data_IF_561109530780
#
_entry.id   IF_561109530780
#
_cell.length_a   1.000
_cell.length_b   1.000
_cell.length_c   1.000
_cell.angle_alpha   90.00
_cell.angle_beta   90.00
_cell.angle_gamma   90.00
#
_symmetry.space_group_name_H-M   'P 1'
#
loop_
_entity.id
_entity.type
_entity.pdbx_description
1 polymer ?
#
# COMPACT_ATOMS: atom_id res chain seq x y z
N UNK A 1 14.43 47.66 -4.95
CA UNK A 1 13.85 47.13 -6.13
C UNK A 1 12.99 46.31 -5.61
N UNK A 2 11.87 46.20 -5.78
CA UNK A 2 10.77 45.07 -5.22
C UNK A 2 10.47 44.26 -6.41
N UNK A 3 11.01 43.18 -6.47
CA UNK A 3 10.81 41.94 -7.10
C UNK A 3 9.56 41.28 -6.87
N UNK A 4 8.66 41.78 -7.47
CA UNK A 4 6.87 41.50 -7.14
C UNK A 4 7.33 39.83 -7.80
N UNK A 5 5.84 39.36 -6.41
CA UNK A 5 5.52 37.84 -6.79
C UNK A 5 5.49 37.37 -8.25
N UNK A 6 4.81 38.00 -8.80
CA UNK A 6 4.47 37.91 -9.92
C UNK A 6 5.57 38.20 -11.27
N UNK A 7 6.28 38.98 -11.19
CA UNK A 7 8.01 38.63 -11.92
C UNK A 7 8.28 37.01 -11.46
N UNK A 8 8.79 36.76 -10.45
CA UNK A 8 9.19 35.73 -9.91
C UNK A 8 8.28 34.14 -10.70
N UNK A 9 7.23 34.33 -10.51
CA UNK A 9 6.09 33.51 -11.17
C UNK A 9 6.59 33.04 -12.77
N UNK A 10 6.83 34.42 -13.11
CA UNK A 10 6.59 34.65 -14.95
C UNK A 10 7.84 34.14 -14.92
N UNK A 11 9.18 34.29 -14.41
CA UNK A 11 10.56 33.58 -14.74
C UNK A 11 10.54 32.30 -14.45
N UNK A 12 9.92 31.48 -13.58
CA UNK A 12 9.23 30.00 -13.41
C UNK A 12 8.67 29.48 -14.48
N UNK A 13 7.60 30.19 -15.33
CA UNK A 13 7.06 29.40 -16.00
C UNK A 13 7.47 29.53 -17.48
N UNK A 14 8.26 30.79 -17.87
CA UNK A 14 9.55 31.06 -18.82
C UNK A 14 10.76 30.30 -18.55
N UNK A 15 11.14 29.95 -17.28
CA UNK A 15 12.24 29.02 -17.14
C UNK A 15 11.76 27.60 -17.59
N UNK A 16 11.13 26.87 -17.25
CA UNK A 16 10.46 25.96 -17.62
C UNK A 16 10.19 25.77 -19.14
N UNK A 17 9.27 26.70 -19.47
CA UNK A 17 9.21 26.97 -21.51
C UNK A 17 10.32 26.64 -21.68
N UNK A 18 11.56 27.39 -21.55
CA UNK A 18 13.16 27.59 -22.25
C UNK A 18 13.97 26.52 -21.94
N UNK A 19 13.97 25.54 -20.78
CA UNK A 19 15.21 24.62 -20.40
C UNK A 19 14.32 23.62 -20.96
N UNK A 20 14.94 22.19 -21.38
CA UNK A 20 15.03 21.00 -21.62
C UNK A 20 15.31 20.31 -20.22
N UNK A 21 15.75 20.59 -19.31
CA UNK A 21 16.70 20.14 -18.60
C UNK A 21 15.66 20.13 -17.14
N UNK A 22 14.99 18.98 -16.68
CA UNK A 22 14.30 18.97 -14.97
C UNK A 22 15.30 19.40 -14.06
N UNK A 23 16.63 18.79 -14.07
CA UNK A 23 17.22 19.30 -13.04
C UNK A 23 17.65 20.27 -12.73
N UNK A 24 17.74 21.22 -13.56
CA UNK A 24 17.93 22.91 -13.65
C UNK A 24 16.21 23.62 -13.00
N UNK A 25 15.47 22.83 -13.41
CA UNK A 25 14.07 23.47 -13.11
C UNK A 25 14.38 23.29 -11.68
N UNK A 26 14.35 21.78 -10.94
CA UNK A 26 14.63 21.51 -9.53
C UNK A 26 15.53 22.65 -8.75
N UNK A 27 17.00 22.66 -9.50
CA UNK A 27 17.69 23.70 -8.41
C UNK A 27 16.87 25.01 -8.29
N UNK A 28 16.53 25.37 -9.40
CA UNK A 28 15.93 26.72 -9.60
C UNK A 28 14.83 27.09 -8.48
N UNK A 29 13.93 26.26 -8.68
CA UNK A 29 13.03 25.98 -7.39
C UNK A 29 13.25 26.17 -6.10
N UNK A 30 14.57 25.15 -5.91
CA UNK A 30 15.22 25.37 -4.26
C UNK A 30 15.73 26.38 -3.75
N UNK A 31 16.35 27.07 -4.51
CA UNK A 31 16.90 28.48 -4.51
C UNK A 31 15.63 29.61 -4.66
N UNK A 32 14.42 29.08 -5.29
CA UNK A 32 13.40 29.73 -4.78
C UNK A 32 12.76 30.07 -3.84
N UNK A 33 12.58 28.99 -2.93
CA UNK A 33 12.51 28.45 -1.95
C UNK A 33 12.96 29.29 -0.41
N UNK A 34 14.30 29.46 -0.78
CA UNK A 34 15.05 29.89 -0.02
C UNK A 34 15.21 31.21 0.07
N UNK A 35 14.65 32.01 -0.93
CA UNK A 35 14.03 33.10 -1.19
C UNK A 35 12.58 33.72 -0.55
N UNK A 36 12.13 32.83 -0.22
CA UNK A 36 10.41 33.09 0.39
C UNK A 36 10.07 33.41 -0.91
N UNK A 37 9.38 32.26 -2.23
CA UNK A 37 8.37 32.77 -3.01
C UNK A 37 7.36 32.72 -2.64
N UNK A 38 6.01 33.10 -3.28
CA UNK A 38 4.61 33.46 -2.73
C UNK A 38 4.18 31.52 -2.96
N UNK A 39 3.48 31.13 -1.66
CA UNK A 39 2.97 29.71 -1.72
C UNK A 39 1.73 29.62 -3.00
N UNK A 40 1.47 30.76 -3.36
CA UNK A 40 0.28 30.34 -4.47
C UNK A 40 1.21 30.56 -5.88
N UNK A 41 2.00 31.13 -6.15
CA UNK A 41 2.97 31.28 -7.35
C UNK A 41 3.41 29.23 -7.53
N UNK A 42 4.14 28.38 -6.18
CA UNK A 42 4.20 27.34 -6.55
C UNK A 42 3.07 26.71 -6.53
N UNK A 43 1.72 26.76 -6.36
CA UNK A 43 0.40 25.63 -6.59
C UNK A 43 0.54 25.58 -7.98
N UNK A 44 0.46 26.64 -8.81
CA UNK A 44 0.19 26.98 -9.87
C UNK A 44 1.12 26.09 -10.82
N UNK A 45 2.26 25.92 -10.40
CA UNK A 45 3.21 24.96 -11.03
C UNK A 45 3.16 23.36 -11.15
N UNK A 46 2.15 22.90 -11.01
CA UNK A 46 1.52 21.53 -11.19
C UNK A 46 1.30 21.03 -12.43
N UNK A 47 0.31 21.77 -13.62
CA UNK A 47 0.01 21.39 -14.75
C UNK A 47 1.19 21.62 -15.66
N UNK A 48 1.79 22.90 -15.39
CA UNK A 48 3.06 23.47 -16.25
C UNK A 48 3.94 22.12 -16.23
N UNK A 49 4.67 21.65 -14.51
CA UNK A 49 5.12 20.32 -14.51
C UNK A 49 4.92 19.14 -15.14
N UNK A 50 3.58 18.87 -15.27
CA UNK A 50 3.12 17.68 -16.63
C UNK A 50 3.17 18.15 -18.17
N UNK A 51 3.10 19.25 -18.01
CA UNK A 51 3.34 19.59 -19.74
C UNK A 51 4.65 19.36 -20.48
N UNK A 52 5.49 19.74 -19.02
CA UNK A 52 7.02 19.36 -19.35
C UNK A 52 7.48 18.65 -19.65
N UNK A 53 6.51 17.53 -18.42
CA UNK A 53 7.46 16.02 -18.55
C UNK A 53 6.55 15.37 -20.25
N UNK A 54 5.74 15.98 -20.42
CA UNK A 54 5.08 15.30 -21.58
C UNK A 54 6.03 15.76 -22.99
N UNK A 55 6.70 17.03 -23.28
CA UNK A 55 7.23 17.81 -24.23
C UNK A 55 9.02 17.34 -24.01
N UNK A 56 8.78 16.91 -22.65
CA UNK A 56 10.79 16.19 -22.49
C UNK A 56 10.48 14.76 -22.11
N UNK A 57 10.70 14.02 -22.90
CA UNK A 57 10.97 12.64 -22.46
C UNK A 57 11.67 11.51 -21.92
N UNK A 58 12.97 12.19 -22.45
CA UNK A 58 13.98 12.13 -22.01
C UNK A 58 14.63 12.38 -20.02
N UNK A 59 13.81 13.34 -19.08
CA UNK A 59 13.74 13.88 -18.07
C UNK A 59 13.32 12.44 -17.46
N UNK A 60 14.05 12.14 -16.20
CA UNK A 60 13.12 11.09 -15.42
C UNK A 60 12.31 11.72 -14.58
N UNK A 61 11.02 10.91 -14.37
CA UNK A 61 9.85 11.10 -13.78
C UNK A 61 9.93 11.18 -12.12
N UNK A 62 10.93 10.79 -11.47
CA UNK A 62 11.27 10.56 -9.71
C UNK A 62 11.36 12.28 -9.71
N UNK A 63 12.35 13.15 -10.95
CA UNK A 63 13.00 14.54 -10.42
C UNK A 63 11.57 15.47 -9.94
N UNK A 64 10.41 14.92 -11.34
CA UNK A 64 9.20 16.06 -11.46
C UNK A 64 8.42 15.48 -9.46
N UNK A 65 8.30 14.33 -9.40
CA UNK A 65 7.66 13.55 -8.62
C UNK A 65 8.33 14.53 -7.38
N UNK A 66 9.79 14.32 -6.87
CA UNK A 66 10.27 15.00 -5.83
C UNK A 66 10.18 16.68 -5.72
N UNK A 67 10.28 17.55 -7.20
CA UNK A 67 9.44 18.71 -7.47
C UNK A 67 8.31 19.01 -6.29
N UNK A 68 7.29 18.20 -7.07
CA UNK A 68 5.72 18.11 -6.37
C UNK A 68 5.77 18.17 -4.72
N UNK A 69 6.41 16.78 -4.15
CA UNK A 69 6.55 16.87 -2.70
C UNK A 69 7.49 17.98 -1.98
N UNK A 70 8.24 18.35 -2.58
CA UNK A 70 8.93 19.70 -2.06
C UNK A 70 8.14 21.10 -2.06
N UNK A 71 7.10 21.19 -3.63
CA UNK A 71 6.12 21.91 -3.24
C UNK A 71 4.92 21.78 -1.91
N UNK A 72 4.71 20.44 -2.04
CA UNK A 72 3.51 20.01 -0.94
C UNK A 72 4.54 20.81 0.51
N UNK A 73 5.51 19.79 0.51
CA UNK A 73 6.39 20.40 2.10
C UNK A 73 6.58 21.56 1.99
N UNK A 74 6.94 22.42 1.48
CA UNK A 74 6.78 24.02 1.10
C UNK A 74 5.88 24.86 1.73
N UNK A 75 4.82 24.36 0.87
CA UNK A 75 3.03 25.09 0.83
C UNK A 75 2.95 24.80 2.75
N UNK A 76 3.06 23.39 3.37
CA UNK A 76 2.88 22.79 4.60
C UNK A 76 3.58 23.77 6.06
N UNK A 77 4.71 24.34 5.26
CA UNK A 77 5.91 24.93 6.16
C UNK A 77 5.31 26.14 6.54
N UNK A 78 4.27 26.73 5.54
CA UNK A 78 3.84 28.07 5.50
C UNK A 78 3.06 28.69 6.27
N UNK A 79 1.92 27.51 6.04
CA UNK A 79 0.89 27.77 7.05
C UNK A 79 -0.54 28.65 6.50
N UNK A 80 -0.41 28.94 5.31
CA UNK A 80 -0.80 29.92 4.86
C UNK A 80 -1.88 29.04 4.15
N UNK A 81 -2.21 28.09 3.21
CA UNK A 81 -2.82 27.53 2.15
C UNK A 81 -3.38 25.91 2.50
N UNK A 82 -4.24 25.47 2.62
CA UNK A 82 -4.46 24.30 2.53
C UNK A 82 -3.92 23.25 2.21
N UNK A 83 -3.17 22.23 2.63
CA UNK A 83 -2.32 21.27 2.75
C UNK A 83 -2.80 20.30 1.58
N UNK A 84 -3.48 19.90 1.26
CA UNK A 84 -4.14 19.09 0.40
C UNK A 84 -4.23 19.62 -0.81
N UNK A 85 -3.82 20.99 -1.27
CA UNK A 85 -4.29 21.67 -2.51
C UNK A 85 -3.03 20.84 -3.64
N UNK A 86 -1.80 20.29 -3.57
CA UNK A 86 -1.27 19.58 -4.37
C UNK A 86 -1.31 18.28 -4.39
N UNK A 87 -1.59 17.41 -3.23
CA UNK A 87 -2.45 16.68 -3.61
C UNK A 87 -3.95 16.49 -4.42
N UNK A 88 -4.75 17.11 -4.14
CA UNK A 88 -5.97 17.48 -5.10
C UNK A 88 -5.58 17.88 -6.79
N UNK A 89 -4.49 18.42 -7.02
CA UNK A 89 -4.36 18.26 -8.01
C UNK A 89 -4.08 17.36 -8.89
N UNK A 90 -2.79 16.88 -8.30
CA UNK A 90 -2.22 15.39 -8.99
C UNK A 90 -3.07 14.19 -8.38
N UNK A 91 -4.01 14.16 -7.70
CA UNK A 91 -4.91 12.40 -7.91
C UNK A 91 -5.91 13.22 -8.65
N UNK A 92 -6.49 14.95 -8.70
CA UNK A 92 -7.22 14.62 -9.90
C UNK A 92 -6.99 14.45 -11.23
N UNK A 93 -5.71 15.03 -11.51
CA UNK A 93 -4.99 14.35 -12.85
C UNK A 93 -5.06 12.81 -12.78
N UNK A 94 -4.58 12.28 -11.95
CA UNK A 94 -4.46 10.78 -12.13
C UNK A 94 -5.64 10.25 -12.61
N UNK A 95 -7.17 10.43 -11.61
CA UNK A 95 -8.29 9.82 -11.82
C UNK A 95 -8.63 10.49 -13.25
N UNK A 96 -8.42 10.93 -13.80
CA UNK A 96 -9.03 12.03 -15.06
C UNK A 96 -8.35 10.94 -16.42
N UNK A 97 -6.86 10.91 -16.18
CA UNK A 97 -6.08 10.13 -16.62
C UNK A 97 -6.49 8.80 -17.20
N UNK A 98 -6.62 8.03 -15.72
CA UNK A 98 -6.88 6.72 -15.83
C UNK A 98 -8.53 6.73 -16.20
N UNK A 99 -9.24 7.62 -15.83
CA UNK A 99 -10.70 7.33 -16.45
C UNK A 99 -10.41 7.20 -18.45
N UNK A 100 -10.30 8.74 -19.03
CA UNK A 100 -9.85 8.65 -19.52
C UNK A 100 -9.08 7.86 -20.97
N UNK A 101 -8.11 7.38 -20.21
CA UNK A 101 -7.17 5.72 -20.91
C UNK A 101 -8.48 4.71 -20.67
N UNK A 102 -9.11 4.28 -19.73
CA UNK A 102 -10.00 3.36 -19.67
C UNK A 102 -10.78 3.16 -20.85
N UNK A 103 -11.38 4.55 -21.04
CA UNK A 103 -12.61 4.67 -22.08
C UNK A 103 -12.38 5.39 -23.25
N UNK A 104 -10.68 5.10 -23.55
CA UNK A 104 -10.55 5.51 -24.66
C UNK A 104 -11.11 7.20 -25.30
N UNK A 105 -11.19 8.42 -24.14
CA UNK A 105 -11.26 9.38 -23.88
C UNK A 105 -10.33 10.41 -24.84
N UNK A 106 -11.13 11.60 -25.03
CA UNK A 106 -10.21 12.89 -25.56
C UNK A 106 -9.43 13.16 -24.25
N UNK A 107 -7.94 13.27 -24.13
CA UNK A 107 -7.08 13.55 -23.33
C UNK A 107 -6.79 15.14 -23.70
N UNK A 108 -7.22 15.70 -25.00
CA UNK A 108 -7.15 17.31 -24.98
C UNK A 108 -8.06 18.14 -23.52
N UNK A 109 -8.50 17.24 -23.37
CA UNK A 109 -9.10 18.12 -22.13
C UNK A 109 -8.50 18.13 -20.72
N UNK A 110 -7.38 17.40 -20.78
CA UNK A 110 -6.29 16.98 -19.10
C UNK A 110 -5.42 18.41 -19.58
N UNK A 111 -4.92 18.70 -20.86
CA UNK A 111 -3.63 19.87 -21.09
C UNK A 111 -3.53 20.50 -22.41
N UNK A 112 -4.90 20.72 -22.84
CA UNK A 112 -5.25 21.50 -24.51
C UNK A 112 -4.63 20.75 -25.34
N UNK A 113 -3.70 20.08 -25.24
CA UNK A 113 -3.17 19.01 -26.72
C UNK A 113 -3.66 17.56 -26.71
N UNK A 114 -3.82 17.44 -27.84
CA UNK A 114 -3.57 15.98 -28.42
C UNK A 114 -2.63 14.61 -27.83
N UNK A 115 -2.52 13.91 -26.56
CA UNK A 115 -1.60 12.86 -26.12
C UNK A 115 -1.59 11.53 -27.06
N UNK A 116 -0.64 11.20 -27.22
CA UNK A 116 -0.36 9.70 -27.58
C UNK A 116 -0.26 8.87 -26.51
N UNK A 117 -0.49 7.22 -26.73
CA UNK A 117 -0.91 6.40 -25.64
C UNK A 117 1.03 6.48 -25.14
N UNK A 118 2.03 6.55 -25.47
CA UNK A 118 3.12 6.97 -24.28
C UNK A 118 3.49 8.41 -23.50
N UNK A 119 2.77 9.08 -23.94
CA UNK A 119 2.40 10.36 -23.55
C UNK A 119 1.38 10.27 -22.31
N UNK A 120 0.41 9.24 -22.54
CA UNK A 120 -0.62 9.19 -21.48
C UNK A 120 0.02 8.21 -20.39
N UNK A 121 0.61 7.14 -21.00
CA UNK A 121 1.23 6.34 -19.50
C UNK A 121 2.00 7.25 -18.91
N UNK A 122 2.93 8.11 -19.77
CA UNK A 122 3.65 9.05 -19.15
C UNK A 122 2.98 9.63 -17.45
N UNK A 123 2.26 10.08 -17.87
CA UNK A 123 1.17 11.38 -17.08
C UNK A 123 0.65 10.28 -16.03
N UNK A 124 0.05 9.27 -16.53
CA UNK A 124 -0.36 8.44 -15.65
C UNK A 124 0.68 7.68 -14.16
N UNK A 125 1.78 7.62 -14.83
CA UNK A 125 3.17 7.26 -14.17
C UNK A 125 3.38 8.16 -13.20
N UNK A 126 3.45 9.71 -13.67
CA UNK A 126 4.04 10.92 -12.96
C UNK A 126 3.03 10.81 -12.15
N UNK A 127 1.36 11.25 -12.00
CA UNK A 127 1.01 11.47 -11.75
C UNK A 127 0.52 10.32 -10.23
N UNK A 128 0.72 8.63 -10.24
CA UNK A 128 0.29 7.94 -9.49
C UNK A 128 2.31 8.26 -8.18
N UNK A 129 3.19 8.42 -9.05
CA UNK A 129 4.65 8.68 -8.33
C UNK A 129 4.51 9.67 -7.25
N UNK A 130 3.34 10.78 -7.82
CA UNK A 130 3.31 12.16 -6.98
C UNK A 130 2.26 11.80 -6.19
N UNK A 131 1.01 11.48 -6.52
CA UNK A 131 0.10 10.91 -5.74
C UNK A 131 0.61 10.39 -4.39
N UNK A 132 1.56 9.29 -4.54
CA UNK A 132 1.99 8.34 -3.51
C UNK A 132 2.88 8.87 -2.29
N UNK A 133 3.57 9.81 -3.05
CA UNK A 133 4.81 10.17 -2.29
C UNK A 133 4.32 11.48 -1.17
N UNK A 134 3.04 12.10 -1.93
CA UNK A 134 2.45 12.93 -1.34
C UNK A 134 2.07 12.81 -0.56
N UNK A 135 0.79 11.56 -0.74
CA UNK A 135 0.14 10.87 0.50
C UNK A 135 1.19 10.33 1.59
N UNK A 136 1.67 10.38 1.13
CA UNK A 136 3.04 9.23 2.72
C UNK A 136 3.20 10.66 3.40
N UNK A 137 3.20 11.72 2.98
CA UNK A 137 3.46 13.21 3.49
C UNK A 137 2.32 13.57 4.53
N UNK A 138 0.92 12.76 4.00
CA UNK A 138 -0.26 13.29 4.82
C UNK A 138 -0.16 13.27 6.43
N UNK A 139 -0.46 13.92 7.76
CA UNK A 139 -0.07 13.63 8.88
C UNK A 139 -1.85 13.17 9.61
N UNK A 140 -2.40 12.50 8.68
CA UNK A 140 -3.72 12.35 8.80
C UNK A 140 -4.74 13.24 9.29
N UNK A 141 -4.57 14.29 9.16
CA UNK A 141 -5.46 15.20 9.01
C UNK A 141 -7.03 14.86 7.82
N UNK A 142 -8.18 15.51 8.71
CA UNK A 142 -9.37 14.50 7.70
C UNK A 142 -9.33 14.44 5.78
N UNK A 143 -10.03 13.29 6.53
CA UNK A 143 -10.36 12.55 4.88
C UNK A 143 -10.47 13.34 3.71
N UNK A 144 -9.96 13.92 2.92
CA UNK A 144 -9.97 14.16 1.38
C UNK A 144 -10.70 13.13 0.49
N UNK A 145 -11.83 14.03 -0.26
CA UNK A 145 -12.55 13.43 -0.88
C UNK A 145 -11.95 12.79 -2.21
N UNK A 146 -10.96 13.31 -2.42
CA UNK A 146 -10.20 12.55 -3.92
C UNK A 146 -9.63 10.95 -2.80
N UNK A 147 -9.62 10.82 -1.50
CA UNK A 147 -9.16 9.60 -1.33
C UNK A 147 -9.67 8.21 -1.35
N UNK A 148 -11.26 8.84 -1.14
CA UNK A 148 -12.03 7.82 -1.69
C UNK A 148 -12.57 7.68 -2.89
N UNK A 149 -12.05 8.64 -3.69
CA UNK A 149 -12.04 8.63 -5.15
C UNK A 149 -11.13 7.72 -6.00
N UNK A 150 -9.69 7.69 -5.05
CA UNK A 150 -8.71 6.98 -5.19
C UNK A 150 -8.90 5.28 -5.28
N UNK A 151 -9.90 5.03 -3.90
CA UNK A 151 -9.61 4.02 -3.13
C UNK A 151 -10.50 2.68 -4.31
N UNK A 152 -11.64 3.57 -4.68
CA UNK A 152 -12.60 2.96 -5.39
C UNK A 152 -12.10 2.81 -7.02
N UNK A 153 -10.76 3.60 -7.13
CA UNK A 153 -10.38 3.38 -8.78
C UNK A 153 -9.23 2.66 -9.05
N UNK A 154 -7.98 2.25 -7.56
CA UNK A 154 -7.07 1.80 -7.65
C UNK A 154 -7.50 0.45 -8.51
N UNK A 155 -8.00 -0.84 -7.36
CA UNK A 155 -8.79 -2.25 -8.06
C UNK A 155 -9.17 -1.86 -8.87
N UNK A 156 -10.00 -1.02 -9.90
CA UNK A 156 -10.51 -1.41 -11.44
C UNK A 156 -9.19 -0.76 -12.31
N UNK A 157 -8.37 0.19 -12.25
CA UNK A 157 -7.30 0.18 -12.82
C UNK A 157 -6.02 -0.59 -12.39
N UNK A 158 -6.58 -1.18 -11.88
CA UNK A 158 -5.14 -2.16 -11.41
C UNK A 158 -5.71 -3.80 -12.92
N UNK A 159 -7.17 -3.86 -12.09
CA UNK A 159 -7.52 -4.82 -13.48
C UNK A 159 -7.45 -4.83 -15.05
N UNK A 160 -7.67 -3.63 -15.14
CA UNK A 160 -7.73 -3.10 -16.68
C UNK A 160 -6.38 -2.98 -17.11
N UNK A 161 -5.33 -2.86 -16.12
CA UNK A 161 -3.76 -2.66 -16.62
C UNK A 161 -3.60 -3.94 -16.72
N UNK A 162 -3.95 -5.39 -15.96
CA UNK A 162 -3.53 -6.64 -16.46
C UNK A 162 -3.94 -6.89 -17.87
N UNK A 163 -4.70 -6.49 -18.47
CA UNK A 163 -5.36 -7.09 -19.91
C UNK A 163 -3.75 -7.03 -20.49
N UNK A 164 -2.89 -5.68 -20.72
CA UNK A 164 -1.85 -5.77 -21.30
C UNK A 164 -0.56 -5.37 -20.22
N UNK A 165 0.24 -6.66 -19.84
CA UNK A 165 1.61 -6.61 -18.74
C UNK A 165 2.41 -6.25 -19.61
N UNK A 166 2.85 -5.12 -19.49
CA UNK A 166 4.07 -4.75 -19.64
C UNK A 166 5.05 -3.78 -18.61
N UNK A 167 6.28 -3.70 -18.84
CA UNK A 167 7.07 -2.74 -18.05
C UNK A 167 6.37 -1.73 -17.46
N UNK A 168 5.62 -0.67 -18.42
CA UNK A 168 5.08 0.32 -18.00
C UNK A 168 3.76 0.72 -17.06
N UNK A 169 3.05 -0.79 -17.25
CA UNK A 169 1.77 -1.14 -16.69
C UNK A 169 2.20 -1.60 -15.31
N UNK A 170 2.90 -1.99 -15.35
CA UNK A 170 3.86 -3.17 -14.13
C UNK A 170 4.02 -1.75 -13.05
N UNK A 171 4.39 -0.64 -13.40
CA UNK A 171 5.17 0.21 -12.71
C UNK A 171 3.96 1.12 -12.12
N UNK A 172 2.77 1.05 -12.95
CA UNK A 172 1.94 1.75 -12.61
C UNK A 172 0.84 1.11 -11.88
N UNK A 173 0.82 0.09 -12.17
CA UNK A 173 0.31 -1.04 -11.30
C UNK A 173 0.87 -1.22 -9.18
N UNK A 174 2.09 -0.93 -9.46
CA UNK A 174 2.67 -1.06 -8.33
C UNK A 174 2.53 -0.17 -7.71
N UNK A 175 2.40 1.39 -8.23
CA UNK A 175 2.05 2.84 -7.28
C UNK A 175 0.46 2.32 -7.01
N UNK A 176 -0.35 1.96 -8.12
CA UNK A 176 -1.77 2.37 -7.57
C UNK A 176 -2.05 1.31 -6.11
N UNK A 177 -0.95 0.05 -6.07
CA UNK A 177 -0.84 -0.94 -5.08
C UNK A 177 -0.57 -0.06 -3.70
N UNK A 178 0.51 0.74 -3.86
CA UNK A 178 1.22 1.33 -2.69
C UNK A 178 0.00 2.27 -2.13
N UNK A 179 -0.36 3.10 -3.07
CA UNK A 179 -1.51 4.11 -3.04
C UNK A 179 -2.58 3.57 -1.68
N UNK A 180 -3.32 2.32 -2.58
CA UNK A 180 -4.50 1.42 -1.67
C UNK A 180 -3.80 1.18 -0.06
N UNK A 181 -2.64 0.77 -0.52
CA UNK A 181 -1.71 0.31 1.15
C UNK A 181 -1.92 1.24 1.96
N UNK A 182 -1.23 2.29 1.61
CA UNK A 182 -0.77 3.77 2.46
C UNK A 182 -2.31 4.01 2.43
N UNK A 183 -3.37 4.18 2.19
CA UNK A 183 -4.62 4.58 2.40
C UNK A 183 -5.33 4.14 3.77
N UNK A 184 -4.99 2.88 3.67
CA UNK A 184 -5.47 1.68 4.55
C UNK A 184 -4.66 1.97 5.65
N UNK A 185 -3.47 1.76 5.58
CA UNK A 185 -2.60 1.38 6.60
C UNK A 185 -2.60 2.91 7.42
N UNK A 186 -2.29 4.34 6.70
CA UNK A 186 -2.02 5.34 7.81
C UNK A 186 -3.57 5.42 8.22
N UNK A 187 -4.68 4.80 8.06
CA UNK A 187 -6.09 5.27 8.54
C UNK A 187 -6.90 6.46 8.14
N UNK A 188 -6.41 6.63 6.26
CA UNK A 188 -6.91 7.51 6.21
C UNK A 188 -8.23 7.80 5.89
N UNK A 189 -8.52 6.39 5.20
CA UNK A 189 -9.78 5.81 4.69
C UNK A 189 -9.98 4.60 5.82
N UNK A 190 -11.95 4.33 5.50
CA UNK A 190 -12.25 3.34 6.44
C UNK A 190 -13.36 2.78 5.55
N UNK A 191 -12.80 2.12 4.80
CA UNK A 191 -13.56 0.90 3.95
C UNK A 191 -14.26 0.03 4.31
N UNK A 192 -15.00 -0.65 4.24
CA UNK A 192 -15.98 -1.79 4.27
C UNK A 192 -14.68 -3.09 4.09
N UNK A 193 -15.48 -4.05 4.62
CA UNK A 193 -14.83 -5.52 4.33
C UNK A 193 -14.56 -5.78 2.92
N UNK A 194 -15.71 -5.68 2.17
CA UNK A 194 -15.91 -5.78 0.84
C UNK A 194 -15.05 -4.98 0.00
N UNK A 195 -14.96 -3.80 -0.05
CA UNK A 195 -13.82 -3.02 -0.40
C UNK A 195 -12.56 -3.36 -0.58
N UNK A 196 -11.98 -3.82 1.04
CA UNK A 196 -10.54 -4.27 1.28
C UNK A 196 -10.54 -5.51 0.82
N UNK A 197 -11.48 -6.21 0.78
CA UNK A 197 -11.62 -8.09 -0.07
C UNK A 197 -11.51 -7.66 -1.40
N UNK A 198 -11.89 -6.84 -2.12
CA UNK A 198 -11.84 -6.22 -3.45
C UNK A 198 -10.52 -5.76 -4.10
N UNK A 199 -9.88 -5.21 -3.15
CA UNK A 199 -8.22 -4.25 -3.31
C UNK A 199 -7.71 -5.71 -3.44
N UNK A 200 -7.89 -6.35 -2.31
CA UNK A 200 -7.09 -7.52 -1.80
C UNK A 200 -6.60 -8.40 -3.20
N UNK A 201 -7.79 -8.61 -3.60
CA UNK A 201 -8.08 -9.73 -4.47
C UNK A 201 -7.22 -9.61 -6.20
N UNK A 202 -7.44 -8.02 -6.50
CA UNK A 202 -6.57 -7.14 -7.34
C UNK A 202 -5.35 -7.03 -7.51
N UNK A 203 -5.10 -7.15 -6.24
CA UNK A 203 -3.54 -7.41 -5.85
C UNK A 203 -2.71 -8.12 -5.42
N UNK A 204 -3.01 -9.57 -5.43
CA UNK A 204 -3.13 -10.95 -5.61
C UNK A 204 -2.92 -11.26 -7.02
N UNK A 205 -4.25 -11.20 -7.78
CA UNK A 205 -4.03 -11.30 -9.18
C UNK A 205 -2.88 -10.33 -9.80
N UNK A 206 -2.44 -9.40 -9.29
CA UNK A 206 -1.42 -8.30 -10.14
C UNK A 206 0.02 -8.97 -9.72
N UNK A 207 0.02 -9.56 -8.40
CA UNK A 207 1.70 -10.19 -8.11
C UNK A 207 1.31 -11.47 -8.88
N UNK A 208 0.04 -12.68 -9.28
CA UNK A 208 0.56 -13.68 -10.13
C UNK A 208 0.89 -13.05 -11.53
N UNK A 209 0.33 -11.99 -12.27
CA UNK A 209 0.59 -11.73 -13.65
C UNK A 209 2.00 -10.95 -13.60
N UNK A 210 2.54 -10.72 -12.73
CA UNK A 210 3.58 -9.87 -12.42
C UNK A 210 4.93 -10.23 -12.26
N UNK A 211 4.88 -11.39 -11.97
CA UNK A 211 6.09 -12.56 -11.71
C UNK A 211 7.22 -12.43 -12.70
N UNK A 212 6.73 -11.94 -13.66
CA UNK A 212 8.38 -12.05 -14.50
C UNK A 212 8.85 -10.48 -14.24
N UNK A 213 9.01 -9.67 -13.36
CA UNK A 213 8.87 -8.34 -12.79
C UNK A 213 9.76 -8.54 -11.86
N UNK A 214 10.67 -8.65 -11.66
CA UNK A 214 11.12 -9.33 -9.90
C UNK A 214 11.04 -8.03 -9.20
N UNK A 215 11.34 -7.14 -8.91
CA UNK A 215 11.81 -5.65 -8.29
C UNK A 215 10.06 -4.89 -8.28
N UNK A 216 9.47 -4.80 -9.00
CA UNK A 216 8.04 -4.72 -8.94
C UNK A 216 7.09 -5.63 -7.62
N UNK A 217 7.12 -6.78 -8.69
CA UNK A 217 6.37 -7.56 -7.73
C UNK A 217 6.79 -7.63 -5.98
N UNK A 218 8.04 -7.72 -5.75
CA UNK A 218 8.19 -7.32 -4.49
C UNK A 218 7.75 -6.60 -3.95
N UNK A 219 7.41 -4.93 -4.21
CA UNK A 219 6.67 -4.26 -3.46
C UNK A 219 4.76 -4.55 -4.00
N UNK A 220 4.43 -5.04 -4.70
CA UNK A 220 3.15 -5.37 -5.05
C UNK A 220 3.20 -6.82 -3.93
N UNK A 221 3.58 -7.32 -3.47
CA UNK A 221 3.84 -8.80 -2.45
C UNK A 221 3.92 -8.01 -1.91
N UNK A 222 4.60 -7.06 -1.16
CA UNK A 222 4.83 -6.22 -0.05
C UNK A 222 3.34 -5.65 0.29
N UNK A 223 2.65 -4.81 -0.54
CA UNK A 223 1.77 -3.91 -0.28
C UNK A 223 0.42 -4.93 0.20
N UNK A 224 0.13 -6.30 -0.44
CA UNK A 224 -0.50 -6.98 -0.14
C UNK A 224 -0.46 -7.92 1.44
N UNK A 225 0.51 -8.24 1.64
CA UNK A 225 0.73 -8.85 3.33
C UNK A 225 0.60 -7.24 4.22
N UNK A 226 0.99 -5.89 3.95
CA UNK A 226 0.50 -4.62 4.49
C UNK A 226 -0.88 -5.15 4.71
N UNK A 227 -1.23 -4.79 4.05
CA UNK A 227 -3.26 -4.65 3.70
C UNK A 227 -3.33 -5.81 4.72
N UNK A 228 -3.35 -7.30 4.56
CA UNK A 228 -3.95 -7.91 5.58
C UNK A 228 -3.20 -8.06 6.92
N UNK A 229 -2.15 -7.36 7.04
CA UNK A 229 -1.71 -7.27 8.12
C UNK A 229 -1.99 -6.02 9.00
N UNK A 230 -2.73 -5.18 8.55
CA UNK A 230 -3.66 -3.53 8.86
C UNK A 230 -4.96 -4.44 9.48
N UNK A 231 -5.71 -5.22 8.57
CA UNK A 231 -7.09 -5.57 8.46
C UNK A 231 -7.02 -7.40 8.83
N UNK A 232 -6.85 -7.43 9.86
CA UNK A 232 -6.46 -8.91 10.73
C UNK A 232 -7.84 -9.53 10.75
N UNK A 233 -8.96 -8.77 11.18
CA UNK A 233 -10.21 -9.03 11.32
C UNK A 233 -11.34 -9.33 10.38
N UNK A 234 -10.83 -8.99 8.98
CA UNK A 234 -11.38 -8.40 7.76
C UNK A 234 -12.10 -9.93 7.49
N UNK A 235 -14.06 -9.67 7.21
CA UNK A 235 -14.24 -10.51 6.74
C UNK A 235 -14.83 -11.16 5.31
N UNK A 236 -13.92 -11.86 4.44
CA UNK A 236 -14.12 -12.20 3.36
C UNK A 236 -15.23 -12.93 2.73
N UNK A 237 -16.17 -12.20 1.44
CA UNK A 237 -17.34 -12.97 1.31
C UNK A 237 -16.95 -13.62 -0.11
N UNK A 238 -16.18 -13.33 -0.80
CA UNK A 238 -15.38 -13.96 -1.80
C UNK A 238 -14.38 -14.79 -1.79
N UNK A 239 -13.80 -16.31 -0.81
CA UNK A 239 -12.84 -16.25 -0.61
C UNK A 239 -12.56 -17.51 -1.32
N UNK A 240 -13.34 -17.80 -2.58
CA UNK A 240 -13.43 -18.92 -3.76
C UNK A 240 -11.82 -18.61 -4.77
N UNK A 241 -12.65 -17.39 -4.88
CA UNK A 241 -11.57 -16.68 -5.75
C UNK A 241 -10.30 -16.11 -5.90
N UNK A 242 -10.16 -15.84 -4.41
CA UNK A 242 -8.85 -15.36 -3.65
C UNK A 242 -8.34 -16.68 -3.55
N UNK A 243 -8.55 -17.61 -3.00
CA UNK A 243 -8.03 -18.87 -2.80
C UNK A 243 -7.57 -19.57 -4.00
N UNK A 244 -7.95 -19.41 -5.18
CA UNK A 244 -8.00 -19.89 -7.05
C UNK A 244 -6.94 -19.37 -6.99
N UNK A 245 -6.56 -17.65 -6.44
CA UNK A 245 -5.29 -17.10 -7.09
C UNK A 245 -4.76 -17.16 -6.41
N UNK A 246 -4.05 -17.64 -5.29
CA UNK A 246 -2.92 -17.47 -4.27
C UNK A 246 -2.19 -18.89 -4.50
N UNK A 247 -3.67 -20.11 -4.32
CA UNK A 247 -3.46 -21.98 -5.38
C UNK A 247 -2.08 -21.26 -6.75
N UNK A 248 -2.86 -20.51 -7.76
CA UNK A 248 -2.07 -20.61 -8.91
C UNK A 248 -0.94 -19.59 -8.61
N UNK A 249 -0.46 -18.85 -7.90
CA UNK A 249 0.91 -18.54 -7.32
C UNK A 249 1.22 -19.28 -6.45
N UNK A 250 1.27 -19.91 -5.92
CA UNK A 250 1.85 -21.09 -5.19
C UNK A 250 2.72 -21.99 -6.49
N UNK A 251 2.10 -22.01 -7.14
CA UNK A 251 3.05 -23.07 -9.01
C UNK A 251 3.65 -22.22 -9.35
N UNK A 252 3.85 -21.18 -9.42
CA UNK A 252 4.78 -20.00 -9.74
C UNK A 252 5.96 -20.10 -8.71
N UNK A 253 5.55 -19.92 -7.51
CA UNK A 253 6.91 -20.11 -6.28
C UNK A 253 7.50 -20.79 -5.84
N UNK A 254 7.39 -22.81 -6.45
CA UNK A 254 8.22 -23.44 -6.95
C UNK A 254 9.11 -23.32 -7.00
N UNK A 255 9.33 -22.17 -8.39
CA UNK A 255 10.63 -22.35 -9.05
C UNK A 255 11.47 -20.57 -9.08
N UNK A 256 10.90 -20.23 -7.58
CA UNK A 256 11.26 -18.86 -7.57
C UNK A 256 11.50 -19.00 -5.73
N UNK A 257 13.13 -18.30 -5.43
CA UNK A 257 13.19 -17.66 -4.02
C UNK A 257 12.68 -16.60 -3.32
N UNK A 258 11.83 -15.56 -3.86
CA UNK A 258 11.39 -14.88 -3.97
C UNK A 258 10.44 -14.82 -2.02
N UNK A 259 11.16 -14.27 -1.35
CA UNK A 259 10.59 -14.52 0.77
C UNK A 259 9.56 -13.07 0.33
N UNK A 260 9.33 -11.94 -0.39
CA UNK A 260 8.43 -11.02 -0.16
C UNK A 260 7.05 -11.96 -0.54
N UNK A 261 7.07 -12.28 -1.71
CA UNK A 261 6.48 -13.46 -2.26
C UNK A 261 5.72 -14.83 -1.47
N UNK A 262 6.34 -15.27 -1.10
CA UNK A 262 5.82 -15.86 -0.08
C UNK A 262 5.45 -15.45 1.30
N UNK A 263 5.87 -14.40 1.73
CA UNK A 263 5.37 -13.62 2.84
C UNK A 263 3.63 -13.90 2.71
N UNK A 264 3.82 -12.57 1.48
CA UNK A 264 2.15 -12.12 1.14
C UNK A 264 1.23 -13.11 0.85
N UNK A 265 1.58 -14.30 0.36
CA UNK A 265 0.80 -15.73 -0.03
C UNK A 265 0.74 -15.76 1.52
N UNK A 266 1.64 -16.61 2.70
CA UNK A 266 1.44 -17.19 3.73
C UNK A 266 -0.06 -15.64 4.41
N UNK A 267 0.42 -14.64 4.65
CA UNK A 267 -0.46 -13.34 5.29
C UNK A 267 -2.27 -13.75 4.74
N UNK A 268 -2.01 -14.02 3.02
CA UNK A 268 -3.23 -14.16 2.10
C UNK A 268 -4.02 -15.40 2.89
N UNK A 269 -3.28 -16.63 2.81
CA UNK A 269 -3.83 -17.97 3.16
C UNK A 269 -4.01 -17.74 5.13
N UNK A 270 -3.70 -17.31 5.63
CA UNK A 270 -3.71 -17.29 7.37
C UNK A 270 -5.25 -16.27 7.20
N UNK A 271 -5.48 -14.82 6.53
CA UNK A 271 -6.77 -14.68 6.13
C UNK A 271 -8.03 -15.25 5.84
N UNK A 272 -7.57 -16.51 4.66
CA UNK A 272 -8.24 -17.15 4.32
C UNK A 272 -8.62 -18.15 4.83
N UNK A 273 -7.99 -18.79 5.95
CA UNK A 273 -8.33 -20.01 6.36
C UNK A 273 -9.21 -19.63 7.70
N UNK A 274 -9.05 -18.39 8.30
CA UNK A 274 -9.50 -17.55 9.48
C UNK A 274 -11.39 -17.58 8.83
N UNK A 275 -11.24 -17.25 7.29
CA UNK A 275 -12.69 -17.64 7.04
C UNK A 275 -12.99 -18.01 6.47
N UNK A 276 -12.44 -19.60 6.83
CA UNK A 276 -12.60 -20.96 6.18
C UNK A 276 -12.81 -21.00 5.39
N UNK A 277 -11.88 -20.72 4.65
CA UNK A 277 -11.56 -20.92 3.27
C UNK A 277 -10.67 -21.86 2.41
N UNK A 278 -10.59 -22.73 2.04
CA UNK A 278 -9.39 -24.05 1.86
C UNK A 278 -8.26 -23.13 1.29
N UNK A 279 -6.86 -23.48 2.14
CA UNK A 279 -5.85 -23.21 1.45
C UNK A 279 -4.58 -24.64 0.89
N UNK A 280 -4.70 -24.98 -0.07
CA UNK A 280 -4.31 -26.28 -0.40
C UNK A 280 -3.01 -26.10 -0.53
N UNK A 281 -2.64 -25.37 -0.97
CA UNK A 281 -0.65 -25.18 -1.49
C UNK A 281 -0.03 -25.11 -0.39
N UNK A 282 -0.87 -24.64 0.44
CA UNK A 282 0.14 -24.83 2.42
C UNK A 282 0.38 -26.55 2.44
N UNK A 283 -0.51 -27.52 2.25
CA UNK A 283 -0.05 -28.76 2.24
C UNK A 283 0.62 -29.57 2.16
N UNK A 284 0.78 -28.67 0.26
CA UNK A 284 1.85 -28.68 -1.11
C UNK A 284 3.26 -28.29 -0.33
N UNK A 285 3.63 -27.08 -0.05
CA UNK A 285 4.62 -26.77 0.55
C UNK A 285 5.74 -27.35 1.85
N UNK A 286 5.18 -28.34 1.85
CA UNK A 286 6.23 -28.94 3.36
C UNK A 286 7.83 -29.62 2.69
N UNK A 287 7.92 -29.37 1.20
CA UNK A 287 8.61 -29.60 0.76
C UNK A 287 10.00 -28.98 0.30
N UNK A 288 9.62 -27.71 0.79
CA UNK A 288 10.51 -26.62 0.61
C UNK A 288 11.38 -25.74 1.87
N UNK A 289 11.92 -25.95 2.47
CA UNK A 289 12.84 -25.34 3.42
C UNK A 289 13.06 -24.09 3.68
N UNK A 290 11.95 -23.56 4.12
CA UNK A 290 12.40 -22.15 4.41
C UNK A 290 12.85 -21.50 5.79
N UNK A 291 13.66 -21.57 6.15
CA UNK A 291 14.56 -20.95 7.54
C UNK A 291 13.91 -20.10 8.19
N UNK A 292 12.35 -19.76 8.07
CA UNK A 292 12.14 -17.66 8.48
C UNK A 292 11.60 -18.07 9.58
N UNK A 293 11.78 -17.83 10.80
CA UNK A 293 10.97 -17.90 12.03
C UNK A 293 9.38 -17.29 12.02
N UNK A 294 9.32 -16.38 10.91
CA UNK A 294 8.09 -15.25 11.11
C UNK A 294 6.72 -16.57 10.06
N UNK A 295 7.96 -17.39 8.73
CA UNK A 295 7.27 -18.44 8.02
C UNK A 295 6.49 -19.71 9.07
N UNK A 296 7.61 -20.04 9.91
CA UNK A 296 7.55 -21.23 10.78
C UNK A 296 6.29 -21.24 11.41
N UNK A 297 6.47 -20.14 12.50
CA UNK A 297 5.28 -19.29 13.39
C UNK A 297 4.01 -19.29 12.46
N UNK A 298 3.60 -18.67 11.15
CA UNK A 298 2.54 -19.04 10.20
C UNK A 298 2.26 -20.26 9.98
N UNK A 299 2.62 -21.40 9.68
CA UNK A 299 2.65 -22.79 9.50
C UNK A 299 1.62 -23.40 10.63
N UNK A 300 2.61 -23.09 11.91
CA UNK A 300 1.86 -23.39 13.31
C UNK A 300 0.30 -22.75 13.36
N UNK A 301 0.50 -21.51 13.42
CA UNK A 301 -0.71 -20.98 13.13
C UNK A 301 -2.15 -21.53 11.98
N UNK A 302 -1.57 -22.07 11.14
CA UNK A 302 -2.53 -22.24 9.95
C UNK A 302 -2.79 -23.57 10.21
N UNK A 303 -1.89 -24.24 10.75
CA UNK A 303 -2.19 -25.96 11.18
C UNK A 303 -3.24 -25.74 12.58
N UNK A 304 -2.78 -24.94 13.54
CA UNK A 304 -3.88 -24.92 14.20
C UNK A 304 -5.17 -24.56 13.91
N UNK A 305 -5.45 -23.84 13.00
CA UNK A 305 -6.58 -23.14 12.55
C UNK A 305 -7.71 -24.22 11.57
N UNK A 306 -6.98 -25.39 10.99
CA UNK A 306 -7.30 -26.02 10.31
C UNK A 306 -7.59 -27.77 10.82
N UNK A 307 -6.91 -27.77 12.52
CA UNK A 307 -6.92 -29.15 12.91
C UNK A 307 -8.43 -29.16 14.01
N UNK A 308 -8.89 -27.98 13.32
CA UNK A 308 -10.54 -28.06 14.12
C UNK A 308 -11.69 -28.70 12.80
N UNK A 309 -11.84 -29.86 13.06
CA UNK A 309 -12.69 -30.05 12.26
C UNK A 309 -14.20 -30.02 12.49
N UNK A 310 -14.50 -29.78 11.38
CA UNK A 310 -16.03 -29.31 11.39
C UNK A 310 -17.21 -30.71 12.04
N UNK A 311 -17.08 -31.48 12.56
CA UNK A 311 -17.95 -32.65 13.19
C UNK A 311 -17.54 -32.76 14.59
N UNK A 312 -16.45 -32.01 15.27
CA UNK A 312 -15.89 -32.10 16.22
C UNK A 312 -16.11 -30.50 17.17
N UNK A 313 -16.77 -29.61 16.76
CA UNK A 313 -17.03 -28.77 18.28
C UNK A 313 -17.83 -29.12 19.09
N UNK A 314 -16.94 -30.39 19.74
CA UNK A 314 -17.90 -30.67 20.69
C UNK A 314 -17.44 -29.42 22.20
N UNK A 315 -18.58 -29.05 22.96
CA UNK A 315 -18.14 -28.23 23.72
C UNK A 315 -17.06 -28.54 24.95
N UNK A 316 -17.00 -29.63 24.48
CA UNK A 316 -15.72 -30.07 25.90
C UNK A 316 -14.16 -29.81 25.35
N UNK A 317 -14.08 -29.91 24.21
CA UNK A 317 -12.77 -29.26 23.19
C UNK A 317 -12.41 -27.81 22.95
N UNK A 318 -14.02 -27.04 23.21
CA UNK A 318 -13.85 -25.13 22.99
C UNK A 318 -13.56 -25.40 24.70
N UNK A 319 -13.94 -25.77 25.77
CA UNK A 319 -13.76 -25.94 26.93
C UNK A 319 -12.45 -26.30 27.44
N UNK A 320 -11.42 -27.23 26.78
CA UNK A 320 -10.17 -27.71 27.13
C UNK A 320 -9.14 -26.24 26.48
N UNK A 321 -9.69 -25.53 24.77
CA UNK A 321 -9.34 -24.92 24.33
C UNK A 321 -9.15 -23.59 25.13
N UNK A 322 -10.27 -23.08 25.71
CA UNK A 322 -10.45 -22.04 26.25
C UNK A 322 -9.64 -22.17 27.49
N UNK A 323 -9.28 -23.10 28.46
CA UNK A 323 -9.15 -23.33 29.47
C UNK A 323 -7.45 -23.24 29.12
N UNK A 324 -7.13 -23.68 28.08
CA UNK A 324 -5.61 -23.76 27.64
C UNK A 324 -5.34 -22.33 27.05
N UNK A 325 -6.63 -21.31 26.62
CA UNK A 325 -5.93 -20.05 26.10
C UNK A 325 -6.00 -19.24 27.99
N UNK A 326 -6.72 -19.25 28.89
CA UNK A 326 -6.45 -19.04 29.87
C UNK A 326 -5.38 -19.23 30.88
N UNK A 327 -4.70 -20.34 30.37
CA UNK A 327 -3.54 -20.75 31.07
C UNK A 327 -2.43 -19.79 30.37
N UNK A 328 -2.37 -19.55 28.95
CA UNK A 328 -1.37 -19.07 28.36
C UNK A 328 -1.48 -16.97 28.59
N UNK A 329 -2.97 -17.20 28.53
CA UNK A 329 -3.05 -15.70 28.92
C UNK A 329 -2.21 -15.25 30.67
N UNK A 330 -2.68 -16.20 31.26
CA UNK A 330 -2.48 -15.91 33.19
C UNK A 330 -0.88 -16.04 32.92
N UNK A 331 -0.06 -16.88 31.99
CA UNK A 331 1.61 -16.75 31.78
C UNK A 331 2.27 -15.42 30.77
N UNK A 332 1.40 -15.34 29.85
CA UNK A 332 1.42 -13.64 29.41
C UNK A 332 1.26 -12.44 30.18
N UNK A 333 0.28 -12.35 31.11
CA UNK A 333 -0.07 -11.42 31.64
C UNK A 333 1.56 -11.65 32.94
N UNK A 334 1.87 -12.73 33.52
CA UNK A 334 2.56 -12.83 34.53
C UNK A 334 4.33 -12.74 33.80
N UNK A 335 4.40 -12.82 32.67
CA UNK A 335 5.56 -12.69 32.23
C UNK A 335 5.20 -10.95 32.20
N UNK A 336 4.43 -10.11 31.35
CA UNK A 336 4.01 -8.61 31.44
C UNK A 336 4.50 -8.48 32.82
N UNK A 337 3.59 -8.51 33.45
CA UNK A 337 3.98 -7.90 35.02
C UNK A 337 5.61 -8.21 35.65
N UNK A 338 6.51 -9.74 34.57
CA UNK A 338 7.74 -9.24 35.76
C UNK A 338 8.40 -8.45 35.12
N UNK A 339 8.15 -8.15 33.50
CA UNK A 339 8.85 -7.02 32.84
C UNK A 339 8.48 -5.58 33.52
N UNK A 340 7.13 -5.35 33.87
CA UNK A 340 6.97 -4.00 34.47
C UNK A 340 7.64 -3.77 36.01
N UNK A 341 7.57 -4.72 36.55
CA UNK A 341 8.19 -4.83 37.87
C UNK A 341 9.73 -4.40 37.79
N UNK A 342 10.48 -4.46 36.75
CA UNK A 342 11.04 -3.84 36.56
C UNK A 342 12.83 -4.66 37.61
N UNK A 343 12.61 -5.67 37.59
CA UNK A 343 13.73 -6.45 38.69
C UNK A 343 14.21 -7.58 38.39
N UNK A 344 14.36 -7.43 36.65
CA UNK A 344 15.34 -8.72 36.05
C UNK A 344 16.49 -7.34 35.21
N UNK A 345 17.28 -8.43 34.96
CA UNK A 345 18.10 -7.90 34.44
C UNK A 345 18.14 -7.68 32.47
N UNK A 346 18.85 -7.14 31.64
CA UNK A 346 18.51 -7.05 30.63
C UNK A 346 18.52 -7.87 29.46
N UNK A 347 19.20 -9.02 30.01
CA UNK A 347 19.08 -10.98 29.24
C UNK A 347 18.20 -11.16 29.46
N UNK A 348 17.55 -11.09 30.75
CA UNK A 348 16.48 -11.60 31.44
C UNK A 348 14.86 -11.27 30.89
N UNK A 349 15.28 -9.51 30.80
CA UNK A 349 13.67 -8.42 30.02
C UNK A 349 13.91 -9.25 28.64
N UNK A 350 15.26 -9.55 27.86
CA UNK A 350 14.97 -9.94 26.53
C UNK A 350 14.46 -11.32 26.57
N UNK A 351 15.10 -12.44 27.14
CA UNK A 351 14.28 -13.68 27.30
C UNK A 351 12.97 -13.87 27.74
N UNK A 352 12.15 -12.87 28.30
CA UNK A 352 10.89 -12.55 28.77
C UNK A 352 9.75 -12.22 27.58
N UNK A 353 10.59 -11.22 26.97
CA UNK A 353 10.14 -10.88 25.74
C UNK A 353 9.95 -11.43 24.59
N UNK A 354 10.95 -12.51 24.40
CA UNK A 354 10.85 -13.14 23.59
C UNK A 354 9.96 -14.70 24.15
N UNK A 355 9.84 -14.79 25.26
CA UNK A 355 8.66 -15.44 25.46
C UNK A 355 7.43 -15.05 25.96
N UNK A 356 7.03 -13.97 26.14
CA UNK A 356 6.03 -12.78 25.82
C UNK A 356 5.59 -13.13 23.62
N UNK A 357 6.29 -12.81 23.22
CA UNK A 357 6.14 -12.78 22.09
C UNK A 357 5.55 -14.32 21.41
N UNK A 358 5.75 -15.95 21.84
CA UNK A 358 5.45 -16.62 21.76
C UNK A 358 4.02 -17.13 22.18
N UNK A 359 3.52 -16.22 23.33
CA UNK A 359 2.13 -16.22 23.61
C UNK A 359 0.83 -14.98 23.23
N UNK A 360 1.53 -14.00 23.21
CA UNK A 360 0.79 -12.69 22.49
C UNK A 360 -0.10 -13.28 21.18
N UNK A 361 0.34 -14.04 20.25
CA UNK A 361 -0.92 -14.41 19.19
C UNK A 361 -2.09 -15.33 19.97
N UNK A 362 -1.78 -16.02 21.12
CA UNK A 362 -3.02 -16.34 22.08
C UNK A 362 -3.62 -15.09 22.72
N UNK A 363 -3.07 -14.42 23.22
CA UNK A 363 -3.98 -13.09 23.82
C UNK A 363 -4.88 -12.43 22.79
N UNK A 364 -4.59 -12.51 21.46
CA UNK A 364 -5.34 -11.69 20.43
C UNK A 364 -6.15 -12.50 20.09
N UNK A 365 -6.19 -13.88 20.02
CA UNK A 365 -7.18 -14.85 19.66
C UNK A 365 -8.01 -15.09 20.77
N UNK A 366 -7.74 -14.78 21.59
CA UNK A 366 -9.20 -15.17 22.70
C UNK A 366 -10.14 -14.13 22.43
N UNK A 367 -9.72 -12.32 22.53
CA UNK A 367 -10.82 -11.30 22.08
C UNK A 367 -11.54 -11.97 21.12
N UNK A 368 -11.11 -12.90 20.05
CA UNK A 368 -11.78 -13.14 18.63
C UNK A 368 -12.78 -14.26 18.96
N UNK A 369 -12.76 -15.08 20.20
CA UNK A 369 -13.35 -16.17 20.31
C UNK A 369 -14.22 -15.88 21.21
N UNK A 370 -14.24 -14.52 22.18
CA UNK A 370 -15.02 -14.30 22.80
C UNK A 370 -16.30 -13.92 22.67
N UNK A 371 -15.58 -12.73 21.62
CA UNK A 371 -17.14 -12.23 20.69
C UNK A 371 -18.31 -13.25 19.51
N UNK A 372 -17.21 -14.38 19.40
CA UNK A 372 -18.05 -15.95 18.79
C UNK A 372 -18.83 -16.52 19.31
N UNK A 373 -18.40 -16.37 21.06
CA UNK A 373 -19.44 -17.17 22.03
C UNK A 373 -20.07 -16.41 22.63
N UNK A 374 -20.15 -15.24 22.62
CA UNK A 374 -21.62 -14.26 23.08
C UNK A 374 -22.56 -13.76 22.53
N UNK A 375 -22.83 -14.69 21.71
CA UNK A 375 -24.25 -14.55 20.91
C UNK A 375 -25.34 -15.88 21.14
#
# INVERSE_FOLDING_TARGET
>A
MSNTTDDLFKDFESFLKHTDSIEKVYAFLKQSFQTNVPPEACCALVSPLFVHAIENPTNQLQVYVDILVDIHSYLSQCAIMDDTVIFKDVAGILHESLYLYETEGDFTALFNQPLDNDQIMRVITLASGACLDVLRSFNGSESEPLCDVLWHLVPRSIDMLLAQVDEQSVIVITKLAAIAESLLTQNIILPSDDEVSWVLHNMVAATLQCVPFTDQINIIASCVSAVCTATPHLELPYTSDLSDLVNSLADSLINSNNHTLCKAMFNVSFLLARNNAATPWLSDFDTIQYDDPEIELLKENIAAAHAVPDEEVDFTHVQELTDLFETYEAKAHEIIMQLVSGEGGPEECTMLLNMASSYLPFLFQKTAWTDIFSI
#
